data_IF_554113256269
#
_entry.id   IF_554113256269
#
_cell.length_a   1.000
_cell.length_b   1.000
_cell.length_c   1.000
_cell.angle_alpha   90.00
_cell.angle_beta   90.00
_cell.angle_gamma   90.00
#
_symmetry.space_group_name_H-M   'P 1'
#
loop_
_entity.id
_entity.type
_entity.pdbx_description
1 polymer ?
#
# COMPACT_ATOMS: atom_id res chain seq x y z
N UNK A 1 39.96 -28.42 -22.79
CA UNK A 1 38.98 -29.28 -21.26
C UNK A 1 39.81 -27.73 -20.18
N UNK A 2 39.20 -27.63 -19.17
CA UNK A 2 37.34 -27.35 -19.11
C UNK A 2 37.12 -26.48 -18.41
N UNK A 3 35.91 -25.66 -18.78
CA UNK A 3 34.83 -24.13 -18.53
C UNK A 3 34.80 -25.34 -16.70
N UNK A 4 34.94 -24.44 -16.02
CA UNK A 4 34.34 -24.42 -14.56
C UNK A 4 33.05 -24.12 -14.56
N UNK A 5 32.18 -24.49 -14.94
CA UNK A 5 31.03 -24.44 -14.49
C UNK A 5 30.37 -24.07 -12.44
N UNK A 6 30.57 -22.82 -12.56
CA UNK A 6 29.71 -22.78 -11.24
C UNK A 6 28.43 -23.19 -10.84
N UNK A 7 28.40 -24.01 -10.50
CA UNK A 7 26.72 -24.96 -10.05
C UNK A 7 26.36 -23.49 -8.86
N UNK A 8 25.44 -23.07 -9.78
CA UNK A 8 24.62 -22.36 -8.37
C UNK A 8 23.69 -23.00 -7.78
N UNK A 9 24.45 -22.95 -6.51
CA UNK A 9 23.80 -23.31 -4.91
C UNK A 9 22.43 -22.41 -5.15
N UNK A 10 21.45 -23.26 -4.97
CA UNK A 10 19.94 -22.15 -4.70
C UNK A 10 19.93 -21.85 -2.79
N UNK A 11 20.48 -20.51 -3.38
CA UNK A 11 20.25 -19.80 -1.52
C UNK A 11 18.41 -19.45 -1.26
N UNK A 12 17.77 -19.68 -0.61
CA UNK A 12 16.24 -19.55 -0.28
C UNK A 12 16.59 -18.00 0.80
N UNK A 13 15.65 -17.50 0.98
CA UNK A 13 15.34 -16.34 1.37
C UNK A 13 14.23 -16.46 2.79
N UNK A 14 14.42 -15.92 4.01
CA UNK A 14 13.12 -16.41 5.11
C UNK A 14 12.67 -14.82 4.67
N UNK A 15 11.51 -15.13 4.71
CA UNK A 15 10.14 -13.93 4.50
C UNK A 15 10.24 -12.96 5.46
N UNK A 16 10.39 -13.12 6.79
CA UNK A 16 10.32 -12.61 8.37
C UNK A 16 11.17 -11.72 8.52
N UNK A 17 12.86 -12.35 7.89
CA UNK A 17 13.95 -11.18 7.94
C UNK A 17 14.90 -11.04 7.03
N UNK A 18 14.18 -11.32 5.70
CA UNK A 18 15.10 -11.30 4.71
C UNK A 18 16.51 -11.65 4.38
N UNK A 19 16.59 -12.94 5.55
CA UNK A 19 18.01 -13.10 5.42
C UNK A 19 17.88 -14.30 4.48
N UNK A 20 19.38 -15.03 3.88
CA UNK A 20 19.28 -15.96 3.41
C UNK A 20 19.80 -17.11 4.56
N UNK A 21 18.80 -18.38 3.87
CA UNK A 21 18.91 -20.09 4.66
C UNK A 21 20.20 -20.46 3.97
N UNK A 22 20.72 -21.02 4.85
CA UNK A 22 21.88 -22.20 4.07
C UNK A 22 21.08 -23.51 3.63
N UNK A 23 21.56 -23.71 2.43
CA UNK A 23 21.35 -25.43 1.93
C UNK A 23 21.42 -26.67 3.49
N UNK A 24 20.36 -27.17 3.64
CA UNK A 24 20.21 -28.23 4.16
C UNK A 24 19.41 -28.20 5.39
N UNK A 25 19.37 -26.99 5.94
CA UNK A 25 18.81 -26.23 7.13
C UNK A 25 17.44 -26.72 7.42
N UNK A 26 16.80 -28.03 8.10
CA UNK A 26 15.66 -27.98 8.39
C UNK A 26 14.17 -26.86 8.74
N UNK A 27 13.54 -26.66 8.06
CA UNK A 27 12.39 -25.73 7.83
C UNK A 27 11.44 -26.25 8.90
N UNK A 28 11.36 -25.44 10.07
CA UNK A 28 10.12 -25.69 10.26
C UNK A 28 9.03 -25.42 9.38
N UNK A 29 8.96 -24.45 8.03
CA UNK A 29 7.85 -24.11 7.56
C UNK A 29 8.13 -24.74 6.04
N UNK A 30 7.08 -24.42 5.43
CA UNK A 30 6.67 -25.38 4.03
C UNK A 30 7.95 -23.95 2.73
N UNK A 31 8.80 -24.61 2.52
CA UNK A 31 9.31 -23.81 0.79
C UNK A 31 8.61 -23.21 0.28
N UNK A 32 8.99 -21.84 0.06
CA UNK A 32 8.01 -20.81 -0.62
C UNK A 32 7.77 -21.36 -1.90
N UNK A 33 9.10 -21.75 -2.32
CA UNK A 33 8.79 -22.53 -4.06
C UNK A 33 7.83 -23.91 -3.66
N UNK A 34 7.42 -23.99 -2.91
CA UNK A 34 6.97 -25.39 -3.04
C UNK A 34 5.37 -25.06 -1.95
N UNK A 35 5.51 -24.11 -1.75
CA UNK A 35 4.09 -24.36 -1.08
C UNK A 35 2.70 -23.75 -2.17
N UNK A 36 1.30 -24.07 -2.05
CA UNK A 36 0.29 -23.69 -2.90
C UNK A 36 -0.51 -21.84 -1.83
N UNK A 37 -0.75 -21.09 -2.81
CA UNK A 37 -0.89 -20.10 -2.20
C UNK A 37 -2.44 -20.81 -1.03
N UNK A 38 -2.87 -21.41 -1.56
CA UNK A 38 -4.67 -21.25 -0.52
C UNK A 38 -3.77 -22.15 0.90
N UNK A 39 -2.72 -22.70 0.98
CA UNK A 39 -2.16 -23.53 2.27
C UNK A 39 -1.28 -22.60 2.90
N UNK A 40 -0.85 -21.64 2.07
CA UNK A 40 -0.37 -20.26 2.67
C UNK A 40 -0.55 -19.19 3.18
N UNK A 41 -2.22 -19.39 2.62
CA UNK A 41 -3.34 -18.08 3.26
C UNK A 41 -4.01 -18.63 4.69
N UNK A 42 -4.15 -20.23 4.84
CA UNK A 42 -4.55 -20.79 5.82
C UNK A 42 -3.59 -20.73 6.89
N UNK A 43 -2.20 -21.15 7.07
CA UNK A 43 -1.63 -20.58 8.01
C UNK A 43 -1.25 -19.69 8.55
N UNK A 44 -0.97 -18.11 7.54
CA UNK A 44 -0.93 -16.86 7.65
C UNK A 44 -1.98 -16.70 8.57
N UNK A 45 -3.40 -17.01 8.61
CA UNK A 45 -4.18 -16.77 9.60
C UNK A 45 -4.12 -17.69 11.03
N UNK A 46 -3.90 -18.63 10.98
CA UNK A 46 -3.56 -19.13 12.65
C UNK A 46 -3.03 -18.34 13.35
N UNK A 47 -1.25 -18.07 12.43
CA UNK A 47 -0.22 -17.05 13.23
C UNK A 47 -1.11 -15.83 13.73
N UNK A 48 -1.98 -15.21 12.87
CA UNK A 48 -2.42 -14.21 13.43
C UNK A 48 -3.30 -14.12 15.17
N UNK A 49 -3.58 -15.17 15.23
CA UNK A 49 -4.14 -15.68 16.39
C UNK A 49 -4.16 -16.14 17.11
N UNK A 50 -2.08 -16.45 16.95
CA UNK A 50 -1.40 -17.57 17.92
C UNK A 50 -0.69 -16.36 18.75
N UNK A 51 -0.07 -16.61 19.70
CA UNK A 51 1.11 -15.95 20.48
C UNK A 51 2.10 -15.60 19.86
N UNK A 52 2.99 -14.20 20.45
CA UNK A 52 4.27 -13.27 20.36
C UNK A 52 5.41 -14.56 21.13
N UNK A 53 5.90 -15.84 19.74
CA UNK A 53 6.76 -16.66 20.18
C UNK A 53 7.73 -16.40 18.71
N UNK A 54 8.75 -15.81 19.22
CA UNK A 54 9.24 -14.95 17.62
C UNK A 54 10.22 -15.95 16.74
N UNK A 55 10.37 -15.59 15.78
CA UNK A 55 11.54 -16.24 14.62
C UNK A 55 12.64 -16.44 15.69
N UNK A 56 13.12 -17.98 15.67
CA UNK A 56 14.16 -18.46 16.74
C UNK A 56 15.34 -18.17 15.71
N UNK A 57 15.68 -17.20 15.89
CA UNK A 57 17.42 -16.82 15.23
C UNK A 57 17.59 -15.61 16.09
N UNK A 58 17.94 -15.78 17.94
CA UNK A 58 18.16 -15.09 18.39
C UNK A 58 18.78 -15.58 19.89
N UNK A 59 20.24 -15.25 20.17
CA UNK A 59 21.32 -15.76 20.76
C UNK A 59 21.52 -17.00 21.32
N UNK A 60 22.36 -17.63 21.46
CA UNK A 60 23.54 -18.41 22.27
C UNK A 60 23.70 -17.94 23.63
N UNK A 61 23.26 -17.75 24.65
CA UNK A 61 23.82 -16.83 25.57
C UNK A 61 23.39 -17.77 26.99
N UNK A 62 23.93 -18.84 27.70
CA UNK A 62 23.71 -19.47 29.18
C UNK A 62 22.35 -19.25 29.75
N UNK A 63 21.98 -20.58 30.06
CA UNK A 63 22.00 -20.89 31.65
C UNK A 63 21.23 -22.25 31.68
N UNK A 64 22.56 -22.86 32.95
CA UNK A 64 22.01 -24.05 33.54
C UNK A 64 21.47 -25.05 33.17
N UNK A 65 22.35 -26.36 32.91
CA UNK A 65 21.28 -27.70 33.48
C UNK A 65 22.39 -28.54 33.82
N UNK A 66 22.41 -29.57 35.23
CA UNK A 66 22.82 -30.07 35.53
C UNK A 66 22.84 -31.64 34.97
N UNK A 67 23.92 -32.54 35.75
CA UNK A 67 24.30 -33.56 35.36
C UNK A 67 25.42 -34.39 34.27
N UNK A 68 26.07 -34.03 33.95
CA UNK A 68 26.49 -35.33 33.77
C UNK A 68 28.15 -35.27 33.90
N UNK A 69 28.36 -36.34 34.64
CA UNK A 69 30.20 -36.54 35.45
C UNK A 69 31.38 -36.80 34.59
N UNK A 70 32.44 -36.69 34.87
CA UNK A 70 33.87 -37.85 34.68
C UNK A 70 34.31 -37.09 33.75
N UNK A 71 35.96 -36.65 34.16
CA UNK A 71 37.48 -36.47 33.16
C UNK A 71 37.14 -35.74 32.07
N UNK A 72 38.29 -34.78 32.40
CA UNK A 72 39.67 -34.90 32.14
C UNK A 72 40.01 -33.79 32.42
N UNK A 73 40.72 -33.45 33.38
CA UNK A 73 41.80 -32.52 34.12
C UNK A 73 43.23 -32.95 33.06
N UNK A 74 43.45 -32.26 32.77
CA UNK A 74 45.23 -31.75 32.95
C UNK A 74 45.71 -30.53 32.07
N UNK A 75 46.75 -29.17 32.84
CA UNK A 75 47.68 -28.42 32.24
C UNK A 75 47.24 -27.03 31.96
N UNK A 76 46.78 -26.30 32.82
CA UNK A 76 48.02 -25.13 32.61
C UNK A 76 49.26 -25.19 32.54
N UNK A 77 49.94 -24.51 32.49
CA UNK A 77 51.10 -23.91 32.01
C UNK A 77 52.38 -24.53 30.98
N UNK A 78 52.15 -23.47 29.92
CA UNK A 78 52.96 -22.99 29.17
C UNK A 78 52.63 -21.54 27.92
N UNK A 79 53.14 -20.95 28.43
CA UNK A 79 53.34 -19.81 27.79
C UNK A 79 54.66 -20.21 26.66
N UNK A 80 55.01 -19.90 25.30
CA UNK A 80 56.17 -19.72 24.65
C UNK A 80 55.57 -18.85 23.93
N UNK A 81 56.03 -17.45 23.95
CA UNK A 81 56.72 -16.12 22.77
C UNK A 81 55.81 -16.18 20.93
N UNK A 82 55.88 -14.92 21.43
CA UNK A 82 55.53 -14.18 19.87
C UNK A 82 56.37 -14.18 18.77
N UNK A 83 55.53 -15.11 17.72
CA UNK A 83 55.92 -15.18 16.60
C UNK A 83 55.32 -13.88 15.96
N UNK A 84 55.93 -12.99 15.38
CA UNK A 84 55.09 -11.51 14.50
C UNK A 84 54.55 -12.50 13.17
N UNK A 85 52.93 -12.69 12.97
CA UNK A 85 52.70 -12.84 12.32
C UNK A 85 51.93 -11.32 11.73
N UNK A 86 52.18 -10.78 10.63
CA UNK A 86 51.26 -9.91 10.10
C UNK A 86 50.30 -9.85 9.25
N UNK A 87 49.01 -9.44 9.95
CA UNK A 87 47.60 -9.30 9.86
C UNK A 87 46.94 -8.59 9.55
N UNK A 88 46.88 -8.10 8.48
CA UNK A 88 46.31 -6.97 7.71
C UNK A 88 45.22 -6.09 8.46
N UNK A 89 45.19 -4.83 8.72
CA UNK A 89 43.81 -3.94 8.76
C UNK A 89 42.81 -4.90 8.17
N UNK A 90 41.52 -4.42 9.14
CA UNK A 90 40.55 -5.05 8.07
C UNK A 90 40.12 -3.30 7.46
N UNK A 91 40.20 -3.33 6.32
CA UNK A 91 39.34 -2.31 5.33
C UNK A 91 38.13 -1.95 6.08
N UNK A 92 38.31 -0.85 6.63
CA UNK A 92 36.44 -0.09 6.81
C UNK A 92 35.98 0.15 5.90
N UNK A 93 34.84 -0.44 5.00
CA UNK A 93 34.04 0.26 4.31
C UNK A 93 33.08 0.83 4.85
N UNK A 94 33.47 2.07 4.89
CA UNK A 94 32.62 3.07 4.99
C UNK A 94 30.98 2.93 4.26
N UNK A 95 29.97 2.65 4.85
CA UNK A 95 28.65 2.64 4.16
C UNK A 95 28.03 3.90 3.41
N UNK A 96 27.92 4.28 2.24
CA UNK A 96 27.92 5.42 2.03
C UNK A 96 26.60 5.86 2.52
N UNK A 97 26.78 7.47 2.99
CA UNK A 97 26.11 7.75 3.86
C UNK A 97 24.46 8.17 2.91
N UNK A 98 23.56 7.77 3.25
CA UNK A 98 22.53 8.44 2.05
C UNK A 98 22.00 9.68 2.11
N UNK A 99 22.70 10.40 0.39
CA UNK A 99 22.48 11.64 0.24
C UNK A 99 20.90 12.64 0.94
N UNK A 100 21.10 13.19 1.85
CA UNK A 100 19.73 13.83 2.08
C UNK A 100 18.81 13.93 1.01
N UNK A 101 17.58 13.44 1.06
CA UNK A 101 16.70 13.35 0.04
C UNK A 101 16.00 14.93 0.26
N UNK A 102 16.37 15.63 -0.80
CA UNK A 102 16.03 17.23 -1.19
C UNK A 102 14.64 16.91 -1.05
N UNK A 103 14.28 18.03 0.28
CA UNK A 103 13.22 18.42 0.69
C UNK A 103 12.68 19.20 -0.68
N UNK A 104 11.77 18.99 -1.02
CA UNK A 104 10.83 19.32 -2.46
C UNK A 104 10.34 19.98 -1.55
N UNK A 105 10.58 21.45 -1.21
CA UNK A 105 9.44 22.12 -1.02
C UNK A 105 8.48 22.13 -1.40
N UNK A 106 6.71 22.14 -0.94
CA UNK A 106 5.59 21.85 -1.55
C UNK A 106 5.45 23.32 -2.06
N UNK A 107 5.40 23.57 -3.04
CA UNK A 107 5.56 24.86 -3.20
C UNK A 107 3.85 25.13 -3.42
N UNK A 108 3.24 26.08 -2.89
CA UNK A 108 2.13 26.46 -2.61
C UNK A 108 1.17 26.62 -4.37
N UNK A 109 0.15 25.72 -4.46
CA UNK A 109 -0.55 25.07 -5.97
C UNK A 109 -0.73 26.29 -6.18
N UNK A 110 -0.07 27.28 -7.56
CA UNK A 110 -0.59 28.30 -8.37
C UNK A 110 -1.92 27.74 -8.80
N UNK A 111 -3.19 28.20 -8.17
CA UNK A 111 -4.17 27.89 -8.86
C UNK A 111 -4.54 28.52 -9.97
N UNK A 112 -4.65 27.82 -11.49
CA UNK A 112 -4.64 28.36 -12.84
C UNK A 112 -5.82 28.67 -12.64
N UNK A 113 -6.97 29.76 -12.76
CA UNK A 113 -7.90 30.15 -12.83
C UNK A 113 -8.50 29.55 -14.33
N UNK A 114 -9.32 28.50 -14.39
CA UNK A 114 -10.05 28.06 -14.93
C UNK A 114 -11.34 28.86 -15.57
N UNK A 115 -11.05 29.75 -17.10
CA UNK A 115 -12.09 30.46 -17.26
C UNK A 115 -12.43 29.88 -18.54
N UNK A 116 -13.84 29.23 -18.77
CA UNK A 116 -14.67 28.41 -19.60
C UNK A 116 -16.08 29.67 -20.46
N UNK A 117 -15.82 29.04 -21.92
CA UNK A 117 -16.32 29.95 -22.81
C UNK A 117 -18.01 29.21 -22.31
N UNK A 118 -18.92 29.91 -23.13
CA UNK A 118 -20.24 29.44 -23.08
C UNK A 118 -20.39 27.69 -24.26
N UNK A 119 -19.65 27.54 -25.31
CA UNK A 119 -19.46 26.52 -26.00
C UNK A 119 -18.82 25.14 -25.32
N UNK A 120 -17.60 25.45 -24.53
CA UNK A 120 -16.82 24.32 -23.15
C UNK A 120 -17.73 24.18 -22.52
N UNK A 121 -18.51 25.09 -21.69
CA UNK A 121 -19.57 24.40 -20.93
C UNK A 121 -20.61 23.87 -21.57
N UNK A 122 -20.93 23.86 -22.71
CA UNK A 122 -21.59 22.87 -23.19
C UNK A 122 -21.41 21.78 -23.61
N UNK A 123 -20.41 21.84 -24.03
CA UNK A 123 -19.43 20.42 -23.72
C UNK A 123 -19.23 20.05 -22.70
N UNK A 124 -18.98 20.48 -21.77
CA UNK A 124 -18.65 19.33 -20.31
C UNK A 124 -19.92 19.07 -19.59
N UNK A 125 -21.43 19.69 -19.90
CA UNK A 125 -22.44 19.54 -19.41
C UNK A 125 -22.85 18.09 -20.42
N UNK A 126 -22.59 18.23 -21.47
CA UNK A 126 -23.19 16.54 -22.58
C UNK A 126 -22.25 15.94 -22.06
N UNK A 127 -21.06 16.09 -21.53
CA UNK A 127 -19.96 15.19 -21.04
C UNK A 127 -20.04 14.60 -19.28
N UNK A 128 -21.42 15.26 -18.96
CA UNK A 128 -21.65 14.87 -18.01
C UNK A 128 -20.87 15.33 -16.55
N UNK A 129 -19.60 16.23 -16.79
CA UNK A 129 -19.18 17.00 -15.70
C UNK A 129 -19.83 17.96 -14.92
N UNK A 130 -21.32 18.70 -15.42
CA UNK A 130 -21.86 19.73 -14.50
C UNK A 130 -23.31 19.13 -14.85
N UNK A 131 -24.30 19.05 -14.03
CA UNK A 131 -25.33 18.64 -14.02
C UNK A 131 -26.08 19.93 -15.30
N UNK A 132 -26.99 19.38 -16.17
CA UNK A 132 -27.83 20.05 -16.99
C UNK A 132 -28.40 20.75 -16.61
N UNK A 133 -29.48 20.91 -15.67
CA UNK A 133 -29.58 22.36 -14.89
C UNK A 133 -28.38 23.48 -14.02
N UNK A 134 -27.20 23.35 -13.83
CA UNK A 134 -26.17 23.46 -13.58
C UNK A 134 -26.57 25.39 -13.68
N UNK A 135 -26.61 26.42 -12.65
CA UNK A 135 -26.27 28.02 -12.70
C UNK A 135 -25.23 27.98 -13.04
N UNK A 136 -24.89 28.93 -14.31
CA UNK A 136 -23.77 29.72 -14.57
C UNK A 136 -23.04 30.23 -13.14
N UNK A 137 -23.32 30.69 -11.64
CA UNK A 137 -22.73 31.09 -10.65
C UNK A 137 -22.00 29.33 -9.89
N UNK A 138 -22.72 28.48 -10.36
CA UNK A 138 -22.27 26.89 -9.63
C UNK A 138 -21.38 26.15 -10.30
N UNK A 139 -21.46 26.95 -11.53
CA UNK A 139 -20.13 26.40 -12.27
C UNK A 139 -19.12 27.09 -12.35
N UNK A 140 -19.30 28.38 -12.30
CA UNK A 140 -18.05 28.99 -11.55
C UNK A 140 -17.43 28.68 -10.28
N UNK A 141 -18.37 28.26 -9.39
CA UNK A 141 -18.07 27.61 -8.10
C UNK A 141 -17.29 26.67 -8.52
N UNK A 142 -17.54 25.59 -8.98
CA UNK A 142 -17.14 24.21 -9.48
C UNK A 142 -16.12 24.54 -10.29
N UNK A 143 -15.55 25.42 -11.53
CA UNK A 143 -14.24 25.63 -11.53
C UNK A 143 -12.90 26.34 -10.75
N UNK A 144 -13.63 27.29 -9.40
CA UNK A 144 -12.54 27.54 -8.74
C UNK A 144 -12.32 26.37 -7.96
N UNK A 145 -13.37 25.57 -7.69
CA UNK A 145 -12.61 24.33 -6.61
C UNK A 145 -12.32 23.25 -7.32
N UNK A 146 -12.25 23.08 -8.80
CA UNK A 146 -11.55 22.75 -9.46
C UNK A 146 -9.85 23.06 -9.63
N UNK A 147 -9.91 24.35 -10.24
CA UNK A 147 -8.69 25.23 -10.08
C UNK A 147 -8.04 25.04 -8.35
N UNK A 148 -8.52 25.07 -7.30
CA UNK A 148 -8.01 25.08 -6.00
C UNK A 148 -7.16 23.60 -5.82
N UNK A 149 -7.57 22.47 -6.29
CA UNK A 149 -7.47 21.34 -6.26
C UNK A 149 -6.22 20.68 -6.87
N UNK A 150 -6.07 21.06 -8.19
CA UNK A 150 -5.38 21.32 -9.54
C UNK A 150 -6.10 20.18 -10.23
N UNK A 151 -7.69 19.91 -9.77
CA UNK A 151 -8.07 18.92 -11.17
C UNK A 151 -9.03 19.59 -12.07
N UNK A 152 -8.76 18.81 -13.11
CA UNK A 152 -9.37 18.59 -14.46
C UNK A 152 -10.57 18.17 -14.48
N UNK A 153 -11.36 19.32 -15.24
CA UNK A 153 -12.50 18.81 -15.85
C UNK A 153 -12.68 18.18 -16.75
N UNK A 154 -11.63 18.30 -17.84
CA UNK A 154 -11.98 17.78 -18.94
C UNK A 154 -11.70 16.23 -19.33
N UNK A 155 -10.46 15.72 -18.52
CA UNK A 155 -10.13 14.05 -18.70
C UNK A 155 -11.00 13.65 -17.67
N UNK A 156 -12.07 14.38 -16.84
CA UNK A 156 -13.10 13.87 -15.71
C UNK A 156 -11.93 13.34 -14.43
N UNK A 157 -11.30 14.17 -14.06
CA UNK A 157 -10.87 14.00 -13.00
C UNK A 157 -11.94 14.55 -11.89
N UNK A 158 -12.36 15.70 -12.32
CA UNK A 158 -13.65 15.79 -11.23
C UNK A 158 -14.78 15.89 -11.66
N UNK A 159 -15.82 15.86 -11.32
CA UNK A 159 -17.20 15.85 -11.81
C UNK A 159 -18.55 16.63 -10.54
N UNK A 160 -19.18 17.52 -11.00
CA UNK A 160 -19.84 17.96 -10.19
C UNK A 160 -21.30 16.89 -9.98
N UNK A 161 -21.98 17.30 -8.76
CA UNK A 161 -23.38 16.52 -8.72
C UNK A 161 -24.13 16.94 -8.12
N UNK A 162 -25.53 17.16 -8.19
CA UNK A 162 -26.42 16.98 -7.07
C UNK A 162 -26.73 15.46 -6.33
N UNK A 163 -27.04 15.29 -5.00
CA UNK A 163 -27.36 14.04 -4.56
C UNK A 163 -28.76 13.87 -4.32
N UNK A 164 -29.44 15.10 -4.03
CA UNK A 164 -31.01 15.24 -4.05
C UNK A 164 -31.28 16.88 -4.74
N UNK A 165 -32.46 16.53 -5.75
CA UNK A 165 -33.17 17.62 -6.05
C UNK A 165 -33.10 19.56 -5.42
N UNK A 166 -32.42 20.42 -5.70
CA UNK A 166 -32.66 21.70 -4.88
C UNK A 166 -31.24 21.71 -3.88
N UNK A 167 -30.96 20.37 -4.06
CA UNK A 167 -29.17 20.86 -3.47
C UNK A 167 -28.07 20.95 -4.11
N UNK A 168 -26.75 21.80 -3.09
CA UNK A 168 -25.83 21.92 -3.74
C UNK A 168 -24.88 21.36 -4.88
N UNK A 169 -24.26 21.48 -5.73
CA UNK A 169 -23.24 21.29 -6.47
C UNK A 169 -22.24 20.25 -5.15
N UNK A 170 -21.66 19.31 -5.25
CA UNK A 170 -20.79 18.03 -4.98
C UNK A 170 -19.66 18.35 -5.83
N UNK A 171 -18.29 18.81 -5.27
CA UNK A 171 -17.35 17.75 -6.44
C UNK A 171 -17.45 16.22 -5.72
N UNK A 172 -17.16 15.68 -7.37
CA UNK A 172 -17.22 13.97 -7.17
C UNK A 172 -15.68 13.94 -7.93
N UNK A 173 -14.98 12.65 -7.53
CA UNK A 173 -13.73 12.44 -7.70
C UNK A 173 -13.76 11.02 -8.47
N UNK A 174 -13.01 11.00 -9.59
CA UNK A 174 -12.65 10.01 -9.95
C UNK A 174 -11.59 9.54 -9.38
N UNK A 175 -11.68 7.63 -9.55
CA UNK A 175 -10.13 7.08 -8.31
C UNK A 175 -8.65 8.04 -8.69
N UNK A 176 -9.01 7.95 -10.44
CA UNK A 176 -7.61 8.76 -11.21
C UNK A 176 -6.90 10.45 -10.46
N UNK A 177 -8.09 10.80 -9.76
CA UNK A 177 -7.94 12.13 -9.08
C UNK A 177 -7.40 12.05 -7.74
N UNK A 178 -7.99 10.79 -7.13
CA UNK A 178 -7.43 10.65 -5.75
C UNK A 178 -6.17 10.26 -5.50
N UNK A 179 -5.60 9.84 -6.56
CA UNK A 179 -3.82 9.44 -6.80
C UNK A 179 -3.56 10.54 -7.24
N UNK A 180 -3.66 11.15 -8.27
CA UNK A 180 -2.99 12.04 -8.48
C UNK A 180 -2.79 13.45 -7.66
N UNK A 181 -3.83 13.65 -6.77
CA UNK A 181 -3.61 14.02 -5.67
C UNK A 181 -2.78 13.95 -4.35
N UNK A 182 -2.31 12.43 -4.37
CA UNK A 182 -1.70 12.14 -3.60
C UNK A 182 0.12 12.16 -3.82
N UNK A 183 -0.38 12.19 -5.47
CA UNK A 183 1.58 11.57 -5.79
C UNK A 183 1.42 13.47 -5.99
N UNK A 184 0.94 14.26 -6.09
CA UNK A 184 1.07 16.03 -5.80
C UNK A 184 1.43 16.74 -4.41
N UNK A 185 1.33 15.57 -4.03
CA UNK A 185 2.05 15.64 -2.09
C UNK A 185 3.16 15.59 -2.20
N UNK A 186 3.89 14.64 -2.96
CA UNK A 186 5.22 14.71 -3.02
C UNK A 186 5.87 13.36 -2.01
N UNK A 187 5.41 12.68 -1.39
CA UNK A 187 5.28 12.24 0.12
C UNK A 187 4.97 10.48 -0.48
N UNK A 188 3.59 10.48 -1.67
CA UNK A 188 3.24 8.84 -1.70
C UNK A 188 4.02 8.07 -2.39
N UNK A 189 3.91 6.85 -1.88
CA UNK A 189 5.32 5.77 -2.13
C UNK A 189 4.68 4.32 -2.73
N UNK A 190 3.06 4.54 -3.26
CA UNK A 190 1.77 3.61 -3.67
C UNK A 190 1.45 3.35 -2.89
N UNK A 191 0.92 2.02 -3.55
CA UNK A 191 -0.38 1.43 -2.42
C UNK A 191 -0.37 -0.09 -3.25
N UNK A 192 -0.94 -1.08 -1.94
CA UNK A 192 -1.31 -2.72 -1.80
C UNK A 192 -2.39 -2.74 -1.80
N UNK A 193 -3.12 -3.47 -2.41
CA UNK A 193 -4.76 -3.41 -2.61
C UNK A 193 -5.12 -5.45 -2.51
N UNK A 194 -5.42 -6.16 -1.64
CA UNK A 194 -5.79 -7.09 -1.31
C UNK A 194 -7.41 -7.76 -1.44
N UNK A 195 -7.92 -8.19 -1.98
CA UNK A 195 -9.16 -8.85 -2.35
C UNK A 195 -9.43 -10.21 -1.55
N UNK A 196 -10.54 -10.09 -0.40
CA UNK A 196 -10.75 -11.64 0.03
C UNK A 196 -12.55 -12.22 -0.53
N UNK A 197 -12.14 -13.40 -0.81
CA UNK A 197 -13.07 -13.66 -1.68
C UNK A 197 -13.87 -15.15 -0.99
N UNK A 198 -14.98 -15.12 -0.83
CA UNK A 198 -15.89 -16.35 -0.66
C UNK A 198 -15.44 -17.84 -1.33
N UNK A 199 -15.70 -19.03 -1.13
CA UNK A 199 -15.89 -20.36 -1.77
C UNK A 199 -16.28 -20.34 -3.17
N UNK A 200 -17.55 -19.51 -3.10
CA UNK A 200 -17.50 -19.59 -4.62
C UNK A 200 -16.99 -18.28 -5.45
N UNK A 201 -16.01 -17.54 -4.84
CA UNK A 201 -15.36 -16.98 -5.26
C UNK A 201 -15.31 -15.31 -5.65
N UNK A 202 -16.69 -15.02 -4.83
CA UNK A 202 -17.23 -13.28 -4.65
C UNK A 202 -16.57 -13.10 -3.84
N UNK A 203 -16.25 -11.81 -4.20
CA UNK A 203 -15.42 -10.65 -3.33
C UNK A 203 -16.70 -10.20 -2.14
N UNK A 204 -15.62 -10.84 -0.91
CA UNK A 204 -16.56 -10.41 0.42
C UNK A 204 -16.09 -8.91 1.10
N UNK A 205 -14.38 -8.57 0.92
CA UNK A 205 -13.71 -7.57 1.40
C UNK A 205 -12.87 -7.34 0.96
N UNK A 206 -12.19 -5.95 1.21
CA UNK A 206 -10.76 -5.33 -0.05
C UNK A 206 -9.81 -4.71 1.33
N UNK A 207 -8.75 -4.85 1.22
CA UNK A 207 -7.75 -4.05 2.40
C UNK A 207 -6.55 -2.86 1.35
N UNK A 208 -7.06 -2.08 1.33
CA UNK A 208 -5.73 -1.65 0.85
C UNK A 208 -4.51 -0.27 1.78
N UNK A 209 -3.61 -1.06 1.64
CA UNK A 209 -2.88 -0.31 2.19
C UNK A 209 -1.89 1.05 1.66
N UNK A 210 -1.89 2.27 1.90
CA UNK A 210 -1.38 3.32 1.11
C UNK A 210 0.20 3.51 2.03
N UNK A 211 1.19 3.77 1.63
CA UNK A 211 2.29 4.03 2.03
C UNK A 211 2.85 5.32 2.11
N UNK A 212 3.50 5.85 2.11
CA UNK A 212 4.30 7.33 2.50
C UNK A 212 6.04 7.06 3.21
N UNK A 213 6.36 8.05 2.11
CA UNK A 213 8.01 8.43 2.36
C UNK A 213 8.27 9.30 3.89
N UNK A 214 7.16 10.01 4.03
CA UNK A 214 7.40 10.19 5.89
C UNK A 214 7.14 9.73 6.93
N UNK A 215 6.51 8.46 6.52
CA UNK A 215 6.04 7.57 7.68
C UNK A 215 6.71 6.53 7.64
N UNK A 216 6.78 5.57 8.65
CA UNK A 216 7.28 4.14 8.71
C UNK A 216 6.28 3.06 8.92
N UNK A 217 5.17 3.59 8.68
CA UNK A 217 3.92 2.56 8.46
C UNK A 217 2.68 2.81 7.65
N UNK A 218 2.37 2.14 6.68
CA UNK A 218 1.41 2.23 5.71
C UNK A 218 -0.12 3.09 6.60
N UNK A 219 -0.95 3.21 6.39
CA UNK A 219 -2.38 3.77 6.08
C UNK A 219 -3.21 2.36 5.99
N UNK A 220 -4.07 2.10 6.49
CA UNK A 220 -4.79 0.08 5.92
C UNK A 220 -6.51 0.67 6.10
N UNK A 221 -6.66 0.31 5.08
CA UNK A 221 -7.99 0.29 5.20
C UNK A 221 -8.88 -0.82 5.67
N UNK A 222 -9.95 -1.06 5.37
CA UNK A 222 -10.50 -2.75 5.16
C UNK A 222 -11.95 -1.80 4.68
N UNK A 223 -12.70 -2.55 3.71
CA UNK A 223 -13.97 -2.57 3.63
C UNK A 223 -14.65 -3.75 2.77
N UNK A 224 -15.63 -3.64 3.00
CA UNK A 224 -17.01 -4.96 3.00
C UNK A 224 -17.55 -4.61 1.99
N UNK A 225 -17.96 -5.68 1.30
CA UNK A 225 -18.61 -5.52 0.03
C UNK A 225 -20.26 -5.27 0.24
N UNK A 226 -20.53 -5.34 1.55
CA UNK A 226 -21.91 -5.37 1.86
C UNK A 226 -22.40 -3.79 2.56
N UNK A 227 -20.99 -3.35 2.65
CA UNK A 227 -21.27 -1.94 3.31
C UNK A 227 -20.87 -0.92 2.12
N UNK A 228 -20.21 -1.64 0.99
CA UNK A 228 -19.76 -0.07 -0.06
C UNK A 228 -20.42 -0.53 -1.05
N UNK A 229 -21.00 -1.55 -1.58
CA UNK A 229 -22.07 -1.94 -2.60
C UNK A 229 -23.12 -1.37 -3.16
N UNK A 230 -23.40 -0.27 -4.02
CA UNK A 230 -24.50 0.63 -4.08
C UNK A 230 -25.89 -0.41 -4.67
N UNK A 231 -26.71 0.19 -4.08
CA UNK A 231 -28.18 -0.62 -4.26
C UNK A 231 -29.03 0.27 -5.26
N UNK A 232 -29.56 -0.01 -6.20
CA UNK A 232 -30.83 0.61 -7.14
C UNK A 232 -32.03 0.78 -5.88
N UNK A 233 -33.05 1.36 -6.31
CA UNK A 233 -34.06 1.77 -5.76
C UNK A 233 -34.64 0.15 -5.46
N UNK A 234 -34.61 -0.85 -6.52
CA UNK A 234 -35.15 -1.99 -6.85
C UNK A 234 -34.26 -2.90 -5.22
N UNK A 235 -33.08 -2.55 -4.82
CA UNK A 235 -32.52 -3.46 -3.88
C UNK A 235 -31.72 -4.86 -4.65
N UNK A 236 -31.00 -4.29 -5.94
CA UNK A 236 -30.18 -5.04 -6.45
C UNK A 236 -29.03 -4.01 -6.98
N UNK A 237 -27.68 -4.67 -7.14
CA UNK A 237 -26.46 -3.91 -7.07
C UNK A 237 -26.55 -2.75 -8.03
N UNK A 238 -25.99 -1.88 -8.46
CA UNK A 238 -26.42 -0.98 -9.65
C UNK A 238 -25.15 -2.06 -10.63
N UNK A 239 -25.00 -1.53 -11.54
CA UNK A 239 -24.63 -1.47 -13.20
C UNK A 239 -23.10 -1.82 -12.55
N UNK A 240 -22.18 -1.52 -12.31
CA UNK A 240 -21.00 -1.24 -12.02
C UNK A 240 -20.45 -2.40 -10.70
N UNK A 241 -21.12 -2.50 -9.50
CA UNK A 241 -21.18 -2.93 -8.65
C UNK A 241 -21.77 -4.83 -9.09
N UNK A 242 -22.72 -4.62 -10.23
CA UNK A 242 -22.84 -6.02 -10.69
C UNK A 242 -21.59 -6.87 -11.92
N UNK A 243 -21.39 -5.72 -12.50
CA UNK A 243 -20.64 -6.57 -13.49
C UNK A 243 -19.34 -6.32 -13.29
N UNK A 244 -18.54 -5.57 -12.59
CA UNK A 244 -17.52 -5.41 -12.19
C UNK A 244 -16.94 -5.36 -10.29
N UNK A 245 -17.41 -6.19 -9.88
CA UNK A 245 -17.53 -5.94 -8.21
C UNK A 245 -16.22 -5.95 -7.24
N UNK A 246 -15.06 -6.70 -8.00
CA UNK A 246 -14.09 -6.55 -8.18
C UNK A 246 -13.70 -5.58 -7.45
N UNK A 247 -13.22 -4.63 -9.15
CA UNK A 247 -12.98 -3.59 -9.65
C UNK A 247 -13.56 -2.63 -8.69
N UNK A 248 -14.93 -2.86 -8.15
CA UNK A 248 -15.32 -2.06 -7.72
C UNK A 248 -14.88 -1.37 -6.00
N UNK A 249 -15.05 -2.45 -5.02
CA UNK A 249 -14.45 -3.09 -4.16
C UNK A 249 -13.12 -2.44 -3.87
N UNK A 250 -12.17 -2.64 -4.99
CA UNK A 250 -11.07 -2.06 -4.87
C UNK A 250 -10.48 -0.92 -5.04
N UNK A 251 -11.44 -0.32 -5.46
CA UNK A 251 -11.54 1.48 -5.59
C UNK A 251 -11.97 2.03 -4.40
N UNK A 252 -13.10 0.88 -3.87
CA UNK A 252 -13.82 1.62 -2.81
C UNK A 252 -12.26 1.67 -0.99
N UNK A 253 -11.78 0.68 -1.10
CA UNK A 253 -10.78 0.24 -0.30
C UNK A 253 -9.76 1.48 -0.46
N UNK A 254 -9.63 1.32 -2.11
CA UNK A 254 -8.25 2.73 -2.38
C UNK A 254 -9.22 4.04 -1.62
N UNK A 255 -10.06 4.62 -2.10
CA UNK A 255 -10.53 6.11 -1.81
C UNK A 255 -10.31 6.03 -0.35
N UNK A 256 -11.35 5.39 0.55
CA UNK A 256 -11.26 5.34 1.92
C UNK A 256 -9.42 5.28 2.52
N UNK A 257 -8.88 4.69 2.14
CA UNK A 257 -7.19 4.96 2.57
C UNK A 257 -6.53 5.81 2.02
N UNK A 258 -6.68 6.24 0.93
CA UNK A 258 -6.25 7.67 0.07
C UNK A 258 -6.21 9.22 1.18
N UNK A 259 -7.66 8.59 1.55
CA UNK A 259 -8.24 9.70 2.20
C UNK A 259 -7.86 10.25 3.69
N UNK A 260 -7.29 9.23 4.32
CA UNK A 260 -6.85 8.39 5.61
C UNK A 260 -5.52 8.95 5.25
N UNK A 261 -4.71 8.78 4.21
CA UNK A 261 -3.49 8.50 3.98
C UNK A 261 -2.98 10.33 4.02
N UNK A 262 -4.51 11.14 3.10
CA UNK A 262 -3.98 12.68 2.78
C UNK A 262 -4.91 13.56 3.19
N UNK A 263 -5.12 13.32 4.17
CA UNK A 263 -6.05 14.33 4.72
C UNK A 263 -6.36 15.76 4.24
N UNK A 264 -5.05 16.34 4.19
CA UNK A 264 -4.97 17.87 3.82
C UNK A 264 -5.14 18.07 2.56
N UNK A 265 -5.14 17.03 1.48
CA UNK A 265 -5.54 16.87 0.27
C UNK A 265 -6.81 16.61 -0.25
N UNK A 266 -7.35 15.91 0.37
CA UNK A 266 -8.58 15.09 0.08
C UNK A 266 -9.95 15.49 1.21
N UNK A 267 -9.48 16.18 1.66
CA UNK A 267 -10.86 16.71 3.05
C UNK A 267 -12.16 17.15 2.16
N UNK A 268 -13.03 16.57 2.18
CA UNK A 268 -14.03 17.19 1.56
C UNK A 268 -14.19 16.81 0.24
N UNK A 269 -13.70 15.80 -0.41
CA UNK A 269 -13.81 15.10 -1.04
C UNK A 269 -14.12 13.93 -1.51
N UNK A 270 -15.32 13.80 -2.31
CA UNK A 270 -16.22 12.58 -2.28
C UNK A 270 -15.55 11.57 -3.68
N UNK A 271 -15.66 10.07 -3.67
CA UNK A 271 -15.24 9.64 -4.74
C UNK A 271 -16.85 8.49 -5.02
N UNK A 272 -16.52 7.40 -6.42
CA UNK A 272 -17.69 6.84 -6.65
C UNK A 272 -18.48 5.78 -5.49
N UNK A 273 -17.58 5.22 -5.06
CA UNK A 273 -18.06 4.25 -3.72
C UNK A 273 -18.87 5.19 -2.53
N UNK A 274 -18.55 6.12 -2.33
CA UNK A 274 -19.44 6.89 -1.45
C UNK A 274 -20.80 7.33 -1.61
N UNK A 275 -21.07 7.87 -2.89
CA UNK A 275 -22.41 8.61 -3.06
C UNK A 275 -23.14 7.98 -3.34
N UNK A 276 -25.12 8.37 -2.63
CA UNK A 276 -26.19 8.11 -2.75
C UNK A 276 -26.20 7.30 -4.53
N UNK A 277 -27.00 6.08 -4.29
CA UNK A 277 -27.44 5.22 -5.47
C UNK A 277 -28.67 6.08 -5.48
N UNK A 278 -29.07 6.79 -6.42
CA UNK A 278 -30.56 6.74 -7.18
C UNK A 278 -31.58 5.35 -7.22
#
# INVERSE_FOLDING_TARGET
>A
MSAEVRTLQTTRICYLCHADIPAGTPLAWPDKAKATDAVWNRELREYRHGTDEGCGLASSGFTAASDLGATVQRNLDATPQATTTERTEPVSVSAPTPAPLATVEAQPPQAKVVTLNDEQITVLRAAGRFPADAKPLEIQFGLALASRYNLDVWSGQVKFIRFRSGESLTPYLGIEAFRALAERSGVYDGREITVVRDDSGKPVSATCSVYRRDRSRPIVEEVDFKEACRYTSKGTPTYAWETMPVTMLRKAAEERALRAAFPMQLSGLYGDAEVPSE
#
